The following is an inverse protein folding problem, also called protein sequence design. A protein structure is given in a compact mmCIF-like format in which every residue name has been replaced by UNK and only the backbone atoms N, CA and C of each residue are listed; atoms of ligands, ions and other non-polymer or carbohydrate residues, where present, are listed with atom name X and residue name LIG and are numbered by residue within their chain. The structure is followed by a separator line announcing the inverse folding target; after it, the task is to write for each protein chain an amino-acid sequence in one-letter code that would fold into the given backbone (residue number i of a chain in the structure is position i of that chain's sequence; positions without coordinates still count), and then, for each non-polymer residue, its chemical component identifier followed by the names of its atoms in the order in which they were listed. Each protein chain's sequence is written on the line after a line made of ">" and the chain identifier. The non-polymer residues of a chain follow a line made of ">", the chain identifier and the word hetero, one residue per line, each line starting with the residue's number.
data_IF_220884865375
#
_entry.id   IF_220884865375
#
_cell.length_a   1.000
_cell.length_b   1.000
_cell.length_c   1.000
_cell.angle_alpha   90.00
_cell.angle_beta   90.00
_cell.angle_gamma   90.00
#
_symmetry.space_group_name_H-M   'P 1'
#
loop_
_entity.id
_entity.type
_entity.pdbx_description
1 polymer ?
#
# COMPACT_ATOMS: atom_id res chain seq x y z
N UNK A 1 30.07 -6.46 -9.81
CA UNK A 1 28.99 -5.64 -9.33
C UNK A 1 28.89 -4.71 -8.92
N UNK A 2 28.11 -3.10 -9.58
CA UNK A 2 28.30 -1.71 -9.79
C UNK A 2 27.12 -1.22 -9.46
N UNK A 3 26.52 -0.33 -8.48
CA UNK A 3 25.21 0.36 -8.15
C UNK A 3 26.11 1.90 -7.92
N UNK A 4 25.19 2.89 -8.05
CA UNK A 4 25.47 4.30 -7.84
C UNK A 4 24.34 4.90 -7.68
N UNK A 5 24.55 6.47 -6.74
CA UNK A 5 23.11 7.06 -6.67
C UNK A 5 22.62 7.69 -7.92
N UNK A 6 23.60 7.99 -8.93
CA UNK A 6 23.26 8.86 -9.90
C UNK A 6 22.72 7.60 -11.38
N UNK A 7 21.96 7.86 -12.40
CA UNK A 7 22.20 7.37 -13.41
C UNK A 7 22.93 7.91 -14.46
N UNK A 8 23.68 5.85 -14.57
CA UNK A 8 24.73 5.86 -15.63
C UNK A 8 24.21 5.19 -16.54
N UNK A 9 24.15 5.33 -17.94
CA UNK A 9 24.23 4.90 -19.16
C UNK A 9 24.02 3.44 -19.60
N UNK A 10 23.85 2.29 -20.17
CA UNK A 10 24.03 0.97 -20.32
C UNK A 10 25.48 1.03 -20.81
N UNK A 11 25.95 0.17 -20.30
CA UNK A 11 27.67 -0.57 -21.06
C UNK A 11 27.14 -1.90 -21.50
N UNK A 12 28.22 -1.56 -22.70
CA UNK A 12 28.48 -2.77 -23.54
C UNK A 12 30.09 -3.58 -23.10
N UNK A 13 30.00 -4.74 -22.41
CA UNK A 13 31.23 -5.37 -22.43
C UNK A 13 31.37 -6.71 -22.50
N UNK A 14 31.89 -7.43 -23.87
CA UNK A 14 32.44 -8.87 -24.08
C UNK A 14 31.18 -9.68 -24.35
N UNK A 15 30.45 -8.56 -25.27
CA UNK A 15 29.06 -8.80 -26.41
C UNK A 15 28.06 -8.62 -25.08
N UNK A 16 27.75 -8.47 -23.89
CA UNK A 16 27.41 -8.89 -22.91
C UNK A 16 26.41 -6.43 -22.39
N UNK A 17 25.17 -6.97 -22.12
CA UNK A 17 25.07 -5.59 -22.02
C UNK A 17 24.41 -5.50 -20.29
N UNK A 18 25.46 -4.63 -20.02
CA UNK A 18 24.92 -4.09 -18.51
C UNK A 18 24.17 -3.16 -17.99
N UNK A 19 23.40 -3.03 -17.11
CA UNK A 19 22.27 -1.91 -16.62
C UNK A 19 22.73 -1.98 -15.62
N UNK A 20 23.59 -0.48 -14.91
CA UNK A 20 24.39 -0.25 -13.77
C UNK A 20 22.65 0.25 -12.79
N UNK A 21 22.97 -0.22 -11.73
CA UNK A 21 21.70 -0.21 -10.72
C UNK A 21 21.59 0.93 -10.20
N UNK A 22 20.76 1.90 -9.51
CA UNK A 22 20.88 3.27 -8.52
C UNK A 22 20.40 2.47 -7.25
N UNK A 23 21.31 3.02 -6.49
CA UNK A 23 21.10 2.86 -4.82
C UNK A 23 20.26 3.94 -4.70
N UNK A 24 18.73 4.13 -5.05
CA UNK A 24 17.69 5.21 -4.81
C UNK A 24 17.10 5.31 -3.02
N UNK A 25 17.14 6.19 -2.50
CA UNK A 25 16.36 5.90 -1.32
C UNK A 25 14.84 6.16 -1.81
N UNK A 26 14.60 6.23 -2.87
CA UNK A 26 13.19 5.62 -3.34
C UNK A 26 12.24 4.83 -3.22
N UNK A 27 13.14 3.83 -2.61
CA UNK A 27 13.35 1.98 -2.81
C UNK A 27 12.49 2.08 -1.36
N UNK A 28 12.69 2.70 -0.28
CA UNK A 28 12.91 2.69 0.78
C UNK A 28 11.57 3.59 1.83
N UNK A 29 11.84 4.84 1.43
CA UNK A 29 11.06 6.02 2.22
C UNK A 29 9.53 5.76 1.87
N UNK A 30 9.51 5.28 0.62
CA UNK A 30 7.92 5.77 0.59
C UNK A 30 7.36 4.42 1.43
N UNK A 31 7.66 3.68 1.10
CA UNK A 31 7.14 2.19 2.04
C UNK A 31 7.04 2.40 3.02
N UNK A 32 8.15 2.67 3.85
CA UNK A 32 7.97 3.04 5.41
C UNK A 32 7.37 4.01 5.84
N UNK A 33 7.26 5.23 5.35
CA UNK A 33 6.41 6.10 5.47
C UNK A 33 4.88 5.79 5.17
N UNK A 34 4.78 5.27 4.47
CA UNK A 34 3.28 4.16 4.09
C UNK A 34 2.88 3.40 5.11
N UNK A 35 4.05 2.68 5.69
CA UNK A 35 3.62 1.75 6.88
C UNK A 35 3.49 2.87 8.12
N UNK A 36 4.25 3.55 8.62
CA UNK A 36 4.01 4.60 9.48
C UNK A 36 2.62 5.20 9.87
N UNK A 37 2.70 5.95 8.86
CA UNK A 37 1.36 6.23 8.63
C UNK A 37 0.05 5.82 8.86
N UNK A 38 -0.08 4.66 7.72
CA UNK A 38 -1.02 3.89 8.27
C UNK A 38 -1.56 3.57 9.42
N UNK A 39 -0.18 2.77 10.02
CA UNK A 39 -0.24 2.02 11.44
C UNK A 39 -0.30 2.98 12.42
N UNK A 40 -0.11 4.10 12.01
CA UNK A 40 0.12 5.32 13.49
C UNK A 40 1.37 4.99 14.41
N UNK A 41 2.29 4.52 13.41
CA UNK A 41 3.90 4.68 14.46
C UNK A 41 3.75 5.44 15.45
N UNK A 42 3.70 5.12 16.69
CA UNK A 42 4.64 6.20 17.61
C UNK A 42 6.40 6.49 17.23
N UNK A 43 6.85 5.50 17.15
CA UNK A 43 8.49 5.80 16.96
C UNK A 43 8.24 4.80 15.47
N UNK A 44 9.63 5.40 14.34
CA UNK A 44 10.17 4.01 13.74
C UNK A 44 11.72 3.66 14.19
N UNK A 45 11.30 2.46 14.37
CA UNK A 45 12.61 1.54 15.00
C UNK A 45 13.97 1.57 13.75
N UNK A 46 15.16 1.75 13.85
CA UNK A 46 16.13 0.91 12.52
C UNK A 46 15.52 0.17 12.08
N UNK A 47 14.94 -1.25 12.74
CA UNK A 47 14.55 -2.32 12.31
C UNK A 47 13.25 -2.27 11.32
N UNK A 48 12.92 -1.25 11.07
CA UNK A 48 11.61 -0.82 9.96
C UNK A 48 12.78 -0.38 8.60
N UNK A 49 13.71 0.09 8.59
CA UNK A 49 14.44 0.21 7.62
C UNK A 49 15.33 -1.35 7.05
N UNK A 50 15.72 -1.91 8.12
CA UNK A 50 16.60 -3.08 7.93
C UNK A 50 15.16 -3.85 7.13
N UNK A 51 13.89 -4.16 7.82
CA UNK A 51 12.90 -4.40 7.14
C UNK A 51 12.20 -4.44 5.62
N UNK A 52 12.34 -3.21 5.25
CA UNK A 52 12.16 -2.69 3.92
C UNK A 52 13.52 -2.98 2.75
N UNK A 53 14.84 -2.82 3.79
CA UNK A 53 15.69 -3.24 2.60
C UNK A 53 15.84 -5.01 2.69
N UNK A 54 15.02 -5.60 3.42
CA UNK A 54 15.26 -7.27 3.51
C UNK A 54 13.74 -7.45 2.61
N UNK A 55 12.53 -6.50 2.46
CA UNK A 55 11.04 -6.43 1.96
C UNK A 55 11.63 -7.37 0.84
N UNK A 56 10.21 -9.05 0.73
CA UNK A 56 10.50 -10.10 0.24
C UNK A 56 8.78 -9.90 -0.70
N UNK A 57 9.31 -10.29 -1.69
CA UNK A 57 7.98 -10.45 -2.49
C UNK A 57 7.70 -11.60 -2.14
N UNK A 58 6.36 -12.02 -0.97
CA UNK A 58 5.47 -13.22 -0.66
C UNK A 58 4.36 -12.90 -1.75
N UNK A 59 4.25 -13.26 -3.09
CA UNK A 59 3.11 -13.68 -3.93
C UNK A 59 3.49 -15.26 -3.33
N UNK A 60 3.51 -16.05 -2.64
CA UNK A 60 3.51 -17.48 -2.24
C UNK A 60 1.84 -17.81 -2.63
N UNK A 61 1.18 -18.24 -3.90
CA UNK A 61 -0.17 -18.95 -4.29
C UNK A 61 0.25 -19.93 -2.84
N UNK A 62 -1.17 -19.88 -2.69
CA UNK A 62 -1.83 -21.23 -1.25
C UNK A 62 -1.32 -22.36 -1.69
N UNK A 63 -0.16 -23.03 -1.00
CA UNK A 63 0.15 -23.94 -1.18
C UNK A 63 1.26 -25.09 -0.41
N UNK A 64 2.69 -24.33 -0.68
CA UNK A 64 3.99 -24.49 -0.31
C UNK A 64 4.34 -24.26 1.00
N UNK A 65 4.22 -25.16 1.90
CA UNK A 65 4.62 -25.16 3.10
C UNK A 65 5.45 -24.67 3.63
N UNK A 66 4.88 -23.95 5.12
CA UNK A 66 5.62 -23.39 6.22
C UNK A 66 6.87 -24.69 6.68
N UNK A 67 7.62 -23.90 7.37
CA UNK A 67 9.02 -24.18 8.04
C UNK A 67 10.26 -24.17 7.20
N UNK A 68 11.31 -23.25 8.22
CA UNK A 68 12.78 -23.45 7.30
C UNK A 68 12.62 -22.15 6.64
N UNK A 69 12.92 -20.58 6.90
CA UNK A 69 13.14 -19.72 6.50
C UNK A 69 13.32 -18.41 6.93
N UNK A 70 14.88 -18.87 7.68
CA UNK A 70 16.34 -17.92 7.88
C UNK A 70 16.24 -17.86 6.05
N UNK A 71 17.46 -16.72 5.86
CA UNK A 71 17.65 -16.33 4.98
C UNK A 71 16.64 -14.97 3.31
N UNK A 72 17.74 -14.02 3.22
CA UNK A 72 17.74 -13.16 2.80
C UNK A 72 16.47 -13.24 1.70
N UNK A 73 15.64 -11.43 1.54
CA UNK A 73 14.51 -11.59 0.73
C UNK A 73 14.04 -10.42 0.02
N UNK A 74 14.65 -9.16 0.39
CA UNK A 74 15.01 -8.22 -0.84
C UNK A 74 15.74 -8.38 -2.80
N UNK A 75 16.09 -9.48 -2.32
CA UNK A 75 17.36 -9.81 -3.36
C UNK A 75 16.36 -10.81 -4.56
N UNK A 76 15.14 -10.89 -4.50
CA UNK A 76 13.96 -11.92 -4.80
C UNK A 76 13.02 -10.55 -6.08
N UNK A 77 12.89 -9.55 -5.53
CA UNK A 77 12.15 -8.78 -6.51
C UNK A 77 12.97 -8.32 -7.33
N UNK A 78 14.11 -8.54 -7.69
CA UNK A 78 14.88 -8.40 -8.87
C UNK A 78 14.94 -9.76 -9.61
N UNK A 79 14.77 -9.95 -10.70
CA UNK A 79 14.01 -11.23 -11.42
C UNK A 79 15.78 -12.05 -11.70
N UNK A 80 15.62 -12.99 -11.78
CA UNK A 80 17.30 -13.95 -11.99
C UNK A 80 17.64 -13.14 -13.50
N UNK A 81 16.53 -13.34 -14.20
CA UNK A 81 16.94 -12.75 -15.37
C UNK A 81 17.56 -11.62 -15.71
N UNK A 82 17.41 -10.41 -14.78
CA UNK A 82 17.54 -8.93 -14.45
C UNK A 82 19.13 -9.06 -14.00
N UNK A 83 19.28 -9.76 -13.31
CA UNK A 83 20.39 -10.71 -12.57
C UNK A 83 21.63 -11.09 -13.62
N UNK A 84 21.13 -11.80 -13.74
CA UNK A 84 21.66 -12.56 -14.81
C UNK A 84 22.35 -11.97 -16.20
N UNK A 85 21.35 -11.64 -16.89
CA UNK A 85 21.69 -11.02 -17.94
C UNK A 85 21.70 -9.70 -18.09
N UNK A 86 21.91 -8.54 -17.35
CA UNK A 86 21.83 -7.07 -16.62
C UNK A 86 22.43 -6.63 -16.05
N UNK A 87 23.03 -7.57 -14.79
CA UNK A 87 24.05 -7.34 -13.73
C UNK A 87 23.10 -6.46 -12.21
N UNK A 88 22.15 -6.15 -13.20
CA UNK A 88 21.25 -5.03 -12.15
C UNK A 88 20.92 -5.44 -11.01
N UNK A 89 21.49 -4.71 -9.99
CA UNK A 89 21.39 -5.09 -8.51
C UNK A 89 19.37 -3.95 -7.91
N UNK A 90 19.36 -3.13 -8.59
CA UNK A 90 17.97 -2.97 -7.59
C UNK A 90 16.33 -3.18 -8.57
N UNK A 91 15.49 -2.96 -7.98
CA UNK A 91 14.06 -3.47 -8.79
C UNK A 91 13.89 -1.82 -10.03
N UNK A 92 13.14 -2.54 -11.30
CA UNK A 92 12.95 -1.22 -11.80
C UNK A 92 11.65 -0.53 -10.82
N UNK A 93 11.85 0.76 -11.73
CA UNK A 93 11.38 2.06 -10.63
C UNK A 93 9.97 2.07 -11.72
N UNK A 94 9.59 1.58 -12.18
CA UNK A 94 8.31 1.11 -12.53
C UNK A 94 6.90 0.25 -11.14
N UNK A 95 7.92 -0.70 -10.34
CA UNK A 95 7.75 -1.30 -9.69
C UNK A 95 7.45 -1.25 -8.20
N UNK A 96 8.41 0.67 -7.97
CA UNK A 96 8.81 1.25 -6.27
C UNK A 96 6.72 1.07 -5.50
N UNK A 97 5.38 1.64 -6.40
CA UNK A 97 4.42 1.12 -5.45
C UNK A 97 4.35 0.15 -5.00
N UNK A 98 4.15 -1.10 -6.11
CA UNK A 98 4.33 -2.58 -5.35
C UNK A 98 5.34 -2.51 -4.56
N UNK A 99 6.36 -2.71 -4.23
CA UNK A 99 7.36 -2.34 -3.69
C UNK A 99 7.19 -2.06 -1.77
N UNK A 100 6.17 -0.48 -2.20
CA UNK A 100 5.99 0.20 -1.14
C UNK A 100 4.97 -0.92 -0.61
N UNK A 101 3.74 -1.10 -1.01
CA UNK A 101 2.57 -1.76 -0.47
C UNK A 101 3.28 -2.86 0.46
N UNK A 102 4.23 -3.74 -0.15
CA UNK A 102 5.12 -4.82 0.42
C UNK A 102 5.74 -4.31 1.95
N UNK A 103 6.58 -3.40 1.44
CA UNK A 103 7.73 -2.70 3.03
C UNK A 103 6.10 -2.32 3.64
N UNK A 104 5.27 -1.50 3.45
CA UNK A 104 4.74 -1.46 4.55
C UNK A 104 3.85 -2.36 5.43
N UNK A 105 3.15 -3.40 5.01
CA UNK A 105 2.98 -4.68 4.79
C UNK A 105 3.70 -5.27 6.31
N UNK A 106 5.22 -5.73 6.03
CA UNK A 106 6.18 -5.84 6.89
C UNK A 106 6.26 -5.12 7.88
N UNK A 107 6.46 -3.62 7.62
CA UNK A 107 6.30 -2.62 8.52
C UNK A 107 5.62 -2.93 9.64
N UNK A 108 3.87 -2.53 9.11
CA UNK A 108 3.33 -3.19 9.91
C UNK A 108 2.85 -3.85 10.63
N UNK A 109 3.28 -5.02 10.48
CA UNK A 109 3.26 -6.19 11.22
C UNK A 109 4.49 -6.47 12.28
N UNK A 110 5.74 -5.93 12.13
CA UNK A 110 6.27 -5.33 13.35
C UNK A 110 5.82 -4.77 13.90
N UNK A 111 5.33 -3.35 13.88
CA UNK A 111 4.57 -2.25 14.72
C UNK A 111 3.73 -2.71 15.32
N UNK A 112 3.02 -3.97 15.09
CA UNK A 112 1.19 -4.35 15.70
C UNK A 112 2.18 -5.73 16.86
N UNK A 113 3.38 -6.17 16.68
CA UNK A 113 4.07 -7.08 17.51
C UNK A 113 4.54 -6.61 18.24
N UNK A 114 5.52 -5.50 18.04
CA UNK A 114 6.03 -5.03 19.15
C UNK A 114 5.32 -3.90 20.05
N UNK A 115 4.13 -3.64 20.42
CA UNK A 115 3.24 -2.64 20.50
C UNK A 115 3.32 -1.13 19.85
N UNK A 116 3.82 -0.95 18.92
CA UNK A 116 4.56 0.35 18.35
C UNK A 116 3.09 1.08 17.90
N UNK A 117 2.29 0.43 16.80
CA UNK A 117 1.04 0.81 16.15
C UNK A 117 0.16 1.28 16.93
N UNK A 118 -0.47 2.24 16.76
CA UNK A 118 -2.22 3.36 17.51
C UNK A 118 -3.08 2.57 16.89
N UNK A 119 -3.15 2.38 15.56
CA UNK A 119 -4.18 1.73 15.04
C UNK A 119 -4.89 0.34 15.38
N UNK A 120 -6.28 0.46 16.06
CA UNK A 120 -7.17 -0.06 16.62
C UNK A 120 -8.38 -0.11 16.38
N UNK A 121 -9.32 -1.07 15.64
CA UNK A 121 -8.50 -2.54 15.72
C UNK A 121 -7.61 -2.62 14.30
N UNK A 122 -6.96 -3.76 15.03
CA UNK A 122 -5.86 -4.51 13.91
C UNK A 122 -6.64 -5.17 12.91
N UNK A 123 -5.80 -4.74 11.76
CA UNK A 123 -7.25 -5.32 10.80
C UNK A 123 -6.06 -6.39 10.17
N UNK A 124 -7.60 -7.23 9.87
CA UNK A 124 -7.79 -8.70 9.77
C UNK A 124 -6.51 -8.94 7.97
N UNK A 125 -7.01 -8.45 7.33
CA UNK A 125 -6.01 -8.17 5.88
C UNK A 125 -5.56 -6.78 5.65
N UNK A 126 -4.05 -6.72 6.39
CA UNK A 126 -3.45 -5.60 6.20
C UNK A 126 -3.11 -5.39 4.63
N UNK A 127 -2.97 -6.36 3.93
CA UNK A 127 -2.74 -5.88 2.02
C UNK A 127 -3.79 -5.04 1.62
N UNK A 128 -5.23 -5.35 1.74
CA UNK A 128 -6.45 -4.81 1.54
C UNK A 128 -6.67 -3.80 1.99
N UNK A 129 -5.94 -3.95 3.43
CA UNK A 129 -6.26 -2.31 4.36
C UNK A 129 -4.99 -0.84 3.44
N UNK A 130 -4.11 -1.77 3.32
CA UNK A 130 -3.15 -0.49 2.93
C UNK A 130 -3.80 -0.31 1.01
N UNK A 131 -3.97 -1.39 0.18
CA UNK A 131 -4.64 -0.69 -0.95
C UNK A 131 -5.72 0.34 -1.17
N UNK A 132 -6.55 0.22 0.07
CA UNK A 132 -7.86 0.99 0.14
C UNK A 132 -6.92 2.53 0.50
N UNK A 133 -6.09 2.58 1.02
CA UNK A 133 -5.53 3.64 1.30
C UNK A 133 -4.55 4.82 0.55
N UNK A 134 -4.01 4.00 -0.23
CA UNK A 134 -3.82 4.60 -1.05
C UNK A 134 -3.88 5.62 -2.38
N UNK A 135 -3.55 6.56 -2.71
CA UNK A 135 -4.25 7.34 -3.54
C UNK A 135 -4.10 7.07 -4.42
N UNK A 136 -5.67 7.44 -5.38
CA UNK A 136 -6.01 6.87 -6.87
C UNK A 136 -5.46 7.76 -7.54
N UNK A 137 -4.99 7.69 -8.67
CA UNK A 137 -4.73 8.38 -9.66
C UNK A 137 -6.16 8.68 -10.53
N UNK A 138 -7.31 8.45 -10.73
CA UNK A 138 -8.63 8.27 -11.36
C UNK A 138 -8.96 9.42 -10.66
N UNK A 139 -10.21 9.99 -11.62
CA UNK A 139 -10.79 11.01 -11.38
C UNK A 139 -11.75 10.46 -10.21
N UNK A 140 -12.61 11.42 -8.94
CA UNK A 140 -13.60 10.88 -8.04
C UNK A 140 -15.07 11.87 -8.58
N UNK A 141 -16.08 10.92 -8.23
CA UNK A 141 -17.56 11.35 -8.70
C UNK A 141 -17.32 12.64 -7.58
N UNK A 142 -17.68 14.22 -8.38
CA UNK A 142 -17.77 14.91 -7.18
C UNK A 142 -19.21 15.51 -7.05
N UNK A 143 -19.98 14.91 -7.68
CA UNK A 143 -21.73 15.03 -8.06
C UNK A 143 -22.12 13.53 -6.34
N UNK A 144 -22.68 13.93 -5.37
CA UNK A 144 -23.63 13.42 -4.76
C UNK A 144 -24.39 11.93 -5.90
N UNK A 145 -24.37 10.63 -5.07
CA UNK A 145 -25.27 9.87 -5.16
C UNK A 145 -26.21 9.73 -5.03
N UNK A 146 -27.74 9.80 -5.46
CA UNK A 146 -28.67 9.52 -5.11
C UNK A 146 -29.23 8.01 -5.14
N UNK A 147 -29.94 8.02 -4.15
CA UNK A 147 -30.35 6.32 -3.30
C UNK A 147 -31.88 6.85 -3.04
N UNK A 148 -32.50 5.61 -3.67
CA UNK A 148 -34.31 5.67 -2.80
C UNK A 148 -34.15 4.95 -1.89
N UNK A 149 -35.60 5.82 -0.76
CA UNK A 149 -35.89 5.25 0.36
C UNK A 149 -36.89 4.45 0.25
N UNK A 150 -37.44 3.46 0.53
CA UNK A 150 -38.62 2.91 0.50
C UNK A 150 -39.96 3.65 0.33
N UNK A 151 -40.41 3.62 -0.66
CA UNK A 151 -42.13 4.50 -1.19
C UNK A 151 -42.64 4.74 0.08
N UNK A 152 -42.70 4.30 1.71
CA UNK A 152 -43.46 4.58 2.49
C UNK A 152 -42.81 5.55 2.94
N UNK A 153 -41.53 5.24 3.24
CA UNK A 153 -40.92 6.45 3.89
C UNK A 153 -40.15 7.96 2.95
N UNK A 154 -40.55 7.73 1.74
CA UNK A 154 -40.32 8.90 1.01
C UNK A 154 -41.56 10.03 1.00
N UNK A 155 -42.17 9.35 1.47
CA UNK A 155 -44.26 10.46 1.29
C UNK A 155 -43.44 11.34 2.54
N UNK A 156 -43.89 13.06 1.81
CA UNK A 156 -43.83 13.44 2.68
C UNK A 156 -45.40 14.11 3.42
N UNK A 157 -45.38 14.88 4.24
CA UNK A 157 -46.54 14.94 5.12
C UNK A 157 -46.85 14.26 6.38
N UNK A 158 -47.76 14.72 7.51
CA UNK A 158 -48.06 13.73 8.52
C UNK A 158 -48.09 12.48 8.50
N UNK A 159 -47.38 11.61 9.18
CA UNK A 159 -47.14 10.30 8.86
C UNK A 159 -49.02 9.57 9.65
N UNK A 160 -49.40 10.28 10.64
CA UNK A 160 -50.76 10.40 11.08
C UNK A 160 -51.79 11.63 10.33
N UNK A 161 -53.06 11.68 10.32
CA UNK A 161 -53.71 12.60 10.07
C UNK A 161 -53.76 13.27 11.01
N UNK A 162 -53.62 14.88 11.07
CA UNK A 162 -53.93 16.15 12.13
C UNK A 162 -55.44 16.54 11.48
N UNK A 163 -55.93 16.74 12.89
CA UNK A 163 -56.83 18.23 12.51
C UNK A 163 -56.38 19.62 12.06
N UNK A 164 -56.51 19.78 10.96
CA UNK A 164 -55.72 21.19 10.16
C UNK A 164 -56.84 22.43 10.83
N UNK A 165 -55.83 23.46 11.56
CA UNK A 165 -55.90 24.56 12.58
C UNK A 165 -56.40 25.30 10.84
N UNK A 166 -58.11 25.82 11.52
CA UNK A 166 -58.75 27.02 10.70
C UNK A 166 -57.95 28.31 11.19
N UNK A 167 -57.66 29.13 10.01
CA UNK A 167 -57.17 30.69 10.34
C UNK A 167 -58.57 31.90 10.21
N UNK A 168 -58.50 33.14 11.31
CA UNK A 168 -59.57 34.09 11.42
C UNK A 168 -60.27 34.32 10.25
N UNK A 169 -59.47 34.21 9.04
CA UNK A 169 -60.34 34.38 8.07
C UNK A 169 -61.48 33.19 7.18
N UNK A 170 -61.62 32.18 7.62
CA UNK A 170 -62.64 31.37 7.64
C UNK A 170 -63.92 31.11 8.64
N UNK A 171 -64.25 32.16 9.51
CA UNK A 171 -65.08 32.41 9.89
C UNK A 171 -66.59 33.35 9.69
#
# INVERSE_FOLDING_TARGET
>A
LFASGSPFENVEMDGRIFKPGQGNNAYIFPGVALGAILFKAKHIPDKAFLLAARVRSVFVPSGCIQELRDIQRCAEFVTEKSLRTYARLYPRLKDIRELSVLIAVDVGNYLFKHNLATLHPEPEDKEMFIRQQIYSVEYDELINKTYDWPSKDMKHGFPVPVMERSSMDEE
#
